data_IF_037518635208
#
_entry.id   IF_037518635208
#
_cell.length_a   1.000
_cell.length_b   1.000
_cell.length_c   1.000
_cell.angle_alpha   90.00
_cell.angle_beta   90.00
_cell.angle_gamma   90.00
#
_symmetry.space_group_name_H-M   'P 1'
#
loop_
_entity.id
_entity.type
_entity.pdbx_description
1 polymer ?
#
# COMPACT_ATOMS: atom_id res chain seq x y z
N UNK A 1 10.27 -0.29 -6.10
CA UNK A 1 9.41 -1.44 -7.32
C UNK A 1 8.29 -0.32 -7.96
N UNK A 2 7.89 -1.68 -9.18
CA UNK A 2 7.17 -1.14 -10.19
C UNK A 2 5.62 -0.58 -9.75
N UNK A 3 5.44 -1.68 -9.01
CA UNK A 3 3.80 -1.58 -8.14
C UNK A 3 3.26 -0.70 -6.98
N UNK A 4 4.95 -0.29 -6.21
CA UNK A 4 4.70 1.17 -5.25
C UNK A 4 4.80 2.26 -6.22
N UNK A 5 5.42 2.24 -7.37
CA UNK A 5 5.15 3.92 -8.31
C UNK A 5 3.44 4.16 -8.55
N UNK A 6 2.83 2.82 -9.10
CA UNK A 6 1.71 2.49 -9.79
C UNK A 6 0.51 3.23 -8.41
N UNK A 7 1.00 2.68 -7.32
CA UNK A 7 0.33 3.03 -6.03
C UNK A 7 0.84 4.23 -5.81
N UNK A 8 1.45 5.39 -5.43
CA UNK A 8 1.53 6.42 -5.44
C UNK A 8 1.45 7.00 -6.19
N UNK A 9 1.56 7.29 -7.48
CA UNK A 9 0.48 7.41 -8.39
C UNK A 9 -0.89 7.88 -8.75
N UNK A 10 -1.72 7.18 -8.32
CA UNK A 10 -2.98 6.76 -8.10
C UNK A 10 -3.81 6.75 -7.09
N UNK A 11 -3.21 6.35 -6.03
CA UNK A 11 -3.77 6.47 -4.35
C UNK A 11 -4.28 7.38 -4.10
N UNK A 12 -4.13 8.44 -4.62
CA UNK A 12 -4.78 9.68 -3.86
C UNK A 12 -5.26 9.54 -2.90
N UNK A 13 -5.83 10.86 -2.44
CA UNK A 13 -6.53 10.89 -0.98
C UNK A 13 -6.55 9.61 -0.31
N UNK A 14 -6.65 8.20 -0.07
CA UNK A 14 -6.97 7.20 0.13
C UNK A 14 -5.68 6.29 0.99
N UNK A 15 -4.39 7.54 0.67
CA UNK A 15 -3.12 6.84 1.08
C UNK A 15 -3.29 6.84 2.58
N UNK A 16 -3.74 7.95 3.35
CA UNK A 16 -3.64 7.41 4.76
C UNK A 16 -4.38 6.20 5.08
N UNK A 17 -5.53 6.33 4.73
CA UNK A 17 -6.43 5.21 5.39
C UNK A 17 -5.80 3.99 4.90
N UNK A 18 -5.37 3.41 3.47
CA UNK A 18 -4.31 2.92 2.70
C UNK A 18 -3.23 2.67 4.36
N UNK A 19 -2.43 3.31 4.70
CA UNK A 19 -1.32 2.87 5.72
C UNK A 19 -1.71 2.83 7.17
N UNK A 20 -2.83 3.24 7.45
CA UNK A 20 -3.48 2.47 8.80
C UNK A 20 -4.00 1.52 8.41
N UNK A 21 -4.42 1.00 7.37
CA UNK A 21 -4.89 -0.76 7.03
C UNK A 21 -3.25 -1.63 7.17
N UNK A 22 -2.00 -1.28 6.82
CA UNK A 22 -1.03 -1.81 6.55
C UNK A 22 -0.24 -1.72 8.13
N UNK A 23 -0.73 -1.36 9.15
CA UNK A 23 -0.38 -0.59 10.55
C UNK A 23 0.80 0.44 10.57
N UNK A 24 1.03 1.01 9.80
CA UNK A 24 2.06 2.04 9.86
C UNK A 24 1.30 2.97 11.14
N UNK A 25 2.17 3.40 11.95
CA UNK A 25 1.62 4.62 12.91
C UNK A 25 1.66 5.75 12.40
N UNK A 26 0.06 6.49 12.80
CA UNK A 26 0.09 7.54 12.91
C UNK A 26 1.32 8.57 12.82
N UNK A 27 2.05 7.99 13.67
CA UNK A 27 3.00 9.34 13.57
C UNK A 27 4.30 9.47 12.40
N UNK A 28 4.18 8.00 12.16
CA UNK A 28 4.57 7.46 10.95
C UNK A 28 4.09 8.10 9.11
N UNK A 29 2.89 8.12 9.57
CA UNK A 29 2.32 8.30 8.14
C UNK A 29 2.03 9.59 8.08
N UNK A 30 3.85 10.29 7.63
CA UNK A 30 3.57 11.81 7.83
C UNK A 30 3.45 11.59 5.69
N UNK A 31 3.91 10.90 4.88
CA UNK A 31 4.24 10.58 3.19
C UNK A 31 3.63 9.61 2.86
N UNK A 32 3.26 9.01 2.15
CA UNK A 32 3.46 7.74 1.04
C UNK A 32 4.23 7.10 0.82
N UNK A 33 5.28 7.56 0.54
CA UNK A 33 6.52 7.33 0.19
C UNK A 33 7.11 5.97 1.94
N UNK A 34 7.14 7.47 2.86
CA UNK A 34 7.33 5.95 4.13
C UNK A 34 6.40 5.03 4.58
N UNK A 35 4.97 5.19 3.98
CA UNK A 35 4.44 3.87 4.52
C UNK A 35 4.55 2.87 3.39
N UNK A 36 5.16 3.21 2.19
CA UNK A 36 5.48 2.06 1.12
C UNK A 36 6.96 1.48 1.51
N UNK A 37 7.76 2.21 2.15
CA UNK A 37 8.97 2.20 2.56
C UNK A 37 9.05 0.91 3.43
N UNK A 38 8.07 1.20 4.97
CA UNK A 38 7.86 0.36 6.12
C UNK A 38 7.20 -0.56 5.60
N UNK A 39 6.26 -0.94 4.62
CA UNK A 39 5.87 -2.14 4.48
C UNK A 39 6.83 -3.24 3.93
N UNK A 40 8.06 -2.88 2.74
CA UNK A 40 8.84 -3.59 1.99
C UNK A 40 9.76 -3.81 3.31
N UNK A 41 10.16 -2.98 4.46
CA UNK A 41 10.71 -3.56 5.26
C UNK A 41 10.42 -4.63 6.46
N UNK A 42 9.33 -3.73 6.98
CA UNK A 42 8.65 -4.73 7.97
C UNK A 42 7.42 -5.81 7.32
N UNK A 43 7.11 -6.12 5.88
CA UNK A 43 6.23 -6.92 5.93
C UNK A 43 7.08 -8.57 5.63
N UNK A 44 6.73 -9.63 5.79
CA UNK A 44 6.84 -11.04 5.53
C UNK A 44 6.62 -11.06 4.14
N UNK A 45 8.16 -11.32 3.84
CA UNK A 45 8.21 -11.96 1.96
C UNK A 45 7.42 -13.10 1.40
N UNK A 46 6.35 -13.35 2.22
CA UNK A 46 5.46 -14.49 1.52
C UNK A 46 4.51 -13.87 1.53
N UNK A 47 4.39 -13.01 2.33
CA UNK A 47 2.69 -12.08 2.51
C UNK A 47 2.48 -10.91 1.99
N UNK A 48 3.99 -10.00 1.42
CA UNK A 48 4.14 -8.70 1.22
C UNK A 48 2.67 -8.59 0.07
N UNK A 49 2.50 -9.45 -0.60
CA UNK A 49 1.90 -9.21 -1.55
C UNK A 49 0.41 -9.07 -1.72
N UNK A 50 -0.11 -10.25 -0.70
CA UNK A 50 -1.53 -10.00 0.02
C UNK A 50 -1.70 -8.83 0.60
N UNK A 51 -1.00 -9.54 1.67
CA UNK A 51 -1.04 -7.38 2.17
C UNK A 51 -1.53 -6.39 2.16
N UNK A 52 -0.63 -5.70 1.31
CA UNK A 52 -0.68 -5.15 0.05
C UNK A 52 -2.15 -4.63 -1.09
N UNK A 53 -2.37 -6.06 -1.29
CA UNK A 53 -3.93 -5.77 -1.83
C UNK A 53 -4.68 -5.88 -1.27
N UNK A 54 -4.84 -6.67 -0.09
CA UNK A 54 -5.77 -6.59 1.52
C UNK A 54 -5.76 -4.81 1.25
N UNK A 55 -5.14 -4.64 1.31
CA UNK A 55 -4.85 -2.78 2.01
C UNK A 55 -5.75 -1.80 1.10
N UNK A 56 -4.88 -2.22 -0.72
CA UNK A 56 -5.89 -1.83 -1.36
C UNK A 56 -7.30 -1.62 -0.87
N UNK A 57 -7.53 -3.05 -0.81
CA UNK A 57 -9.49 -3.55 -1.02
C UNK A 57 -9.91 -2.58 0.31
N UNK A 58 -9.54 -2.55 1.72
CA UNK A 58 -9.46 -2.37 2.78
C UNK A 58 -9.85 -0.57 2.82
N UNK A 59 -8.86 0.20 2.02
CA UNK A 59 -8.79 1.51 1.41
C UNK A 59 -9.49 1.59 0.30
N UNK A 60 -10.72 1.08 -0.23
CA UNK A 60 -11.65 1.74 -1.27
C UNK A 60 -10.86 1.47 -2.85
N UNK A 61 -9.77 0.82 -2.57
CA UNK A 61 -8.96 1.23 -3.86
C UNK A 61 -8.79 -0.31 -4.33
N UNK A 62 -10.05 -0.70 -4.81
CA UNK A 62 -10.27 -2.27 -5.44
C UNK A 62 -9.65 -1.82 -7.12
N UNK A 63 -10.04 -1.04 -7.75
CA UNK A 63 -9.85 -0.75 -9.04
C UNK A 63 -7.91 -0.39 -9.22
N UNK A 64 -7.22 0.05 -8.11
CA UNK A 64 -6.20 0.02 -7.69
C UNK A 64 -5.50 -1.58 -7.40
N UNK A 65 -6.16 -2.14 -6.75
CA UNK A 65 -5.80 -3.74 -6.31
C UNK A 65 -5.97 -4.41 -7.61
N UNK A 66 -7.06 -4.78 -8.47
CA UNK A 66 -6.89 -5.27 -9.66
C UNK A 66 -5.81 -4.62 -10.69
N UNK A 67 -5.71 -3.54 -11.11
CA UNK A 67 -3.99 -2.97 -11.62
C UNK A 67 -2.47 -3.10 -10.91
N UNK A 68 -2.60 -3.19 -9.93
CA UNK A 68 -1.60 -3.81 -9.29
C UNK A 68 -1.42 -5.37 -8.92
N UNK A 69 -2.37 -6.24 -9.47
CA UNK A 69 -2.37 -7.54 -9.65
C UNK A 69 -1.58 -7.76 -10.37
N UNK A 70 -2.34 -7.77 -11.37
CA UNK A 70 -1.81 -7.71 -12.90
C UNK A 70 -0.16 -7.54 -13.27
N UNK A 71 0.53 -6.24 -12.21
CA UNK A 71 1.84 -5.93 -12.44
C UNK A 71 2.92 -7.22 -11.51
N UNK A 72 2.01 -7.87 -10.77
CA UNK A 72 3.37 -8.86 -10.07
C UNK A 72 3.57 -9.89 -10.51
#
# INVERSE_FOLDING_TARGET
RRVYKIITNEIGRCWKEFGRTLKVSEVDIDNLDLVLNYHEENCDPRYWKSKLLDALVESRRKDLKIKVQDVF
#
